data_IF_525492174124
#
_entry.id   IF_525492174124
#
_cell.length_a   1.000
_cell.length_b   1.000
_cell.length_c   1.000
_cell.angle_alpha   90.00
_cell.angle_beta   90.00
_cell.angle_gamma   90.00
#
_symmetry.space_group_name_H-M   'P 1'
#
loop_
_entity.id
_entity.type
_entity.pdbx_description
1 polymer ?
#
# COMPACT_ATOMS: atom_id res chain seq x y z
N UNK A 1 26.14 10.24 22.02
CA UNK A 1 26.49 9.50 21.82
C UNK A 1 26.39 9.56 19.98
N UNK A 2 27.49 8.94 19.58
CA UNK A 2 27.82 9.29 17.96
C UNK A 2 27.53 7.92 17.04
N UNK A 3 26.36 7.82 16.31
CA UNK A 3 26.34 6.95 15.33
C UNK A 3 25.62 7.86 14.02
N UNK A 4 26.06 7.47 13.00
CA UNK A 4 25.40 7.88 11.60
C UNK A 4 26.37 8.47 10.99
N UNK A 5 27.60 8.04 10.50
CA UNK A 5 27.88 8.71 9.28
C UNK A 5 27.14 8.04 8.31
N UNK A 6 25.64 7.95 8.02
CA UNK A 6 25.13 7.63 6.94
C UNK A 6 25.11 7.37 5.64
N UNK A 7 25.64 6.11 5.44
CA UNK A 7 26.66 5.84 3.67
C UNK A 7 26.10 6.47 2.62
N UNK A 8 26.77 7.65 2.09
CA UNK A 8 26.20 8.04 0.83
C UNK A 8 26.53 6.59 -0.18
N UNK A 9 24.55 7.13 -0.81
CA UNK A 9 24.56 6.01 -1.70
C UNK A 9 25.06 6.49 -2.97
N UNK A 10 26.09 5.50 -3.79
CA UNK A 10 27.08 6.12 -4.77
C UNK A 10 27.51 4.60 -5.24
N UNK A 11 27.13 4.08 -6.33
CA UNK A 11 27.17 3.17 -7.46
C UNK A 11 28.88 2.53 -7.16
N UNK A 12 29.17 1.42 -6.87
CA UNK A 12 30.72 0.77 -6.13
C UNK A 12 31.22 0.52 -7.59
N UNK A 13 31.11 1.13 -8.59
CA UNK A 13 31.56 0.18 -9.90
C UNK A 13 33.30 -0.30 -10.17
N UNK A 14 34.26 0.66 -9.54
CA UNK A 14 35.66 0.68 -9.37
C UNK A 14 36.59 0.69 -8.40
N UNK A 15 36.07 0.43 -7.09
CA UNK A 15 37.16 0.33 -5.93
C UNK A 15 37.04 -0.93 -5.26
N UNK A 16 38.34 -1.30 -4.87
CA UNK A 16 38.76 -2.46 -4.66
C UNK A 16 38.21 -2.70 -3.13
N UNK A 17 37.77 -3.59 -2.52
CA UNK A 17 36.71 -3.94 -1.13
C UNK A 17 38.14 -3.57 0.17
N UNK A 18 38.99 -3.89 -0.12
CA UNK A 18 39.94 -3.93 0.81
C UNK A 18 40.66 -2.29 0.93
N UNK A 19 40.28 -1.55 -0.47
CA UNK A 19 40.95 -0.12 0.29
C UNK A 19 39.93 0.54 0.60
N UNK A 20 38.59 0.04 0.60
CA UNK A 20 37.92 0.83 1.63
C UNK A 20 37.68 0.68 2.81
N UNK A 21 38.18 -0.62 3.32
CA UNK A 21 38.06 -0.95 4.65
C UNK A 21 39.20 -0.11 5.52
N UNK A 22 40.42 0.26 4.72
CA UNK A 22 41.84 1.30 5.03
C UNK A 22 41.40 2.54 5.20
N UNK A 23 40.46 3.09 4.04
CA UNK A 23 40.22 4.44 4.03
C UNK A 23 39.03 4.73 5.51
N UNK A 24 38.21 3.60 5.53
CA UNK A 24 36.85 3.58 6.22
C UNK A 24 37.91 3.27 7.98
N UNK A 25 38.84 3.23 8.06
CA UNK A 25 39.40 3.10 9.33
C UNK A 25 40.06 4.42 9.73
N UNK A 26 40.74 5.03 8.81
CA UNK A 26 41.69 5.90 9.12
C UNK A 26 40.41 7.21 9.33
N UNK A 27 39.54 7.10 8.40
CA UNK A 27 38.24 8.28 9.04
C UNK A 27 37.92 8.06 10.03
N UNK A 28 37.48 6.49 10.70
CA UNK A 28 36.78 6.46 12.07
C UNK A 28 37.91 7.25 13.20
N UNK A 29 39.79 6.96 12.84
CA UNK A 29 40.36 7.42 14.05
C UNK A 29 40.53 8.80 13.86
N UNK A 30 40.38 9.49 12.41
CA UNK A 30 40.30 11.25 12.34
C UNK A 30 39.06 11.59 13.20
N UNK A 31 38.28 10.55 13.01
CA UNK A 31 36.71 11.48 13.41
C UNK A 31 36.48 11.63 14.88
N UNK A 32 37.53 10.46 15.84
CA UNK A 32 37.37 10.64 17.14
C UNK A 32 39.02 11.64 17.55
N UNK A 33 39.48 12.02 16.89
CA UNK A 33 40.31 13.06 16.97
C UNK A 33 41.77 12.09 17.18
N UNK A 34 41.48 10.64 17.39
CA UNK A 34 42.90 9.69 17.66
C UNK A 34 44.09 9.81 16.57
N UNK A 35 43.97 10.66 15.47
CA UNK A 35 44.70 10.78 14.37
C UNK A 35 44.80 12.20 13.73
N UNK A 36 45.47 12.54 13.16
CA UNK A 36 46.13 14.04 12.12
C UNK A 36 45.97 13.54 11.06
N UNK A 37 45.31 13.84 9.90
CA UNK A 37 45.92 14.07 8.45
C UNK A 37 47.35 14.16 8.04
N UNK A 38 47.88 15.09 8.47
CA UNK A 38 49.19 15.32 8.76
C UNK A 38 50.55 14.27 8.29
N UNK A 39 49.94 13.37 9.77
CA UNK A 39 51.14 12.36 9.74
C UNK A 39 50.64 11.11 8.75
N UNK A 40 49.63 11.21 8.45
CA UNK A 40 49.17 9.92 6.86
C UNK A 40 50.75 9.99 6.12
N UNK A 41 50.50 9.07 5.26
CA UNK A 41 51.39 8.15 3.94
C UNK A 41 50.24 9.14 2.87
N UNK A 42 50.85 9.29 1.91
CA UNK A 42 50.24 9.71 0.74
C UNK A 42 49.60 9.31 -0.01
N UNK A 43 49.64 7.82 0.01
CA UNK A 43 48.93 6.47 -0.71
C UNK A 43 47.38 6.55 0.03
N UNK A 44 47.59 6.47 1.85
CA UNK A 44 46.74 6.60 2.47
C UNK A 44 45.51 7.86 2.59
N UNK A 45 46.39 9.28 2.59
CA UNK A 45 45.66 10.31 1.78
C UNK A 45 44.74 10.07 0.33
N UNK A 46 45.59 9.27 -0.21
CA UNK A 46 44.51 9.16 -1.81
C UNK A 46 43.12 8.21 -1.42
N UNK A 47 43.78 7.45 -0.89
CA UNK A 47 42.62 6.63 -0.60
C UNK A 47 41.70 7.00 0.34
N UNK A 48 41.33 7.43 0.94
CA UNK A 48 40.40 8.82 1.57
C UNK A 48 39.28 9.46 0.37
N UNK A 49 40.85 10.22 -0.21
CA UNK A 49 40.05 11.41 -1.39
C UNK A 49 39.26 10.43 -2.63
N UNK A 50 39.86 9.10 -2.98
CA UNK A 50 39.44 8.63 -3.98
C UNK A 50 37.90 7.71 -3.11
N UNK A 51 38.03 7.56 -2.50
CA UNK A 51 36.29 6.89 -1.21
C UNK A 51 34.93 8.33 -1.39
N UNK A 52 35.76 9.61 -1.40
CA UNK A 52 35.02 10.74 -1.04
C UNK A 52 34.64 11.48 -2.47
N UNK A 53 35.43 10.32 -3.44
CA UNK A 53 35.50 11.14 -4.66
C UNK A 53 36.04 12.58 -5.15
N UNK A 54 37.01 13.43 -4.10
CA UNK A 54 37.62 14.36 -4.24
C UNK A 54 38.64 14.11 -5.20
N UNK A 55 39.28 14.89 -5.63
CA UNK A 55 40.21 15.34 -6.52
C UNK A 55 41.33 14.78 -5.98
N UNK A 56 42.42 13.82 -6.71
CA UNK A 56 43.16 13.31 -5.97
C UNK A 56 45.27 13.64 -6.38
N UNK A 57 45.20 14.72 -7.06
CA UNK A 57 46.62 15.11 -7.63
C UNK A 57 46.83 16.15 -7.08
N UNK A 58 48.27 16.78 -7.16
CA UNK A 58 48.92 18.02 -5.97
C UNK A 58 49.53 17.35 -4.98
N UNK A 59 50.49 18.51 -4.28
CA UNK A 59 50.92 18.36 -3.29
C UNK A 59 50.38 17.86 -1.97
N UNK A 60 50.98 17.24 -0.86
CA UNK A 60 50.26 16.30 0.47
C UNK A 60 49.57 17.56 1.06
N UNK A 61 50.03 18.96 1.20
CA UNK A 61 49.59 19.95 1.92
C UNK A 61 48.24 19.95 1.30
N UNK A 62 47.73 20.30 -0.19
CA UNK A 62 46.93 20.57 -1.15
C UNK A 62 46.01 19.24 -0.78
N UNK A 63 46.39 17.88 -0.91
CA UNK A 63 45.25 16.90 -0.46
C UNK A 63 44.77 16.64 0.72
N UNK A 64 45.56 17.00 2.11
CA UNK A 64 44.81 17.21 3.04
C UNK A 64 44.12 18.33 3.44
N UNK A 65 44.23 19.97 2.84
CA UNK A 65 43.40 21.26 2.52
C UNK A 65 42.23 20.42 2.18
N UNK A 66 42.20 19.89 1.08
CA UNK A 66 41.05 19.23 0.32
C UNK A 66 39.98 18.49 1.02
N UNK A 67 40.80 17.36 2.12
CA UNK A 67 39.54 16.46 2.48
C UNK A 67 39.52 17.03 3.95
N UNK A 68 40.08 18.53 4.58
CA UNK A 68 39.48 18.45 5.60
C UNK A 68 38.82 19.15 5.81
N UNK A 69 39.11 20.21 4.29
CA UNK A 69 37.48 21.31 4.09
C UNK A 69 36.13 20.86 3.32
N UNK A 70 36.55 19.36 2.75
CA UNK A 70 35.27 18.52 2.47
C UNK A 70 34.40 17.73 3.99
N UNK A 71 35.86 16.86 4.49
CA UNK A 71 34.78 17.25 5.78
C UNK A 71 34.37 17.86 6.65
N UNK A 72 34.92 19.43 6.76
CA UNK A 72 34.19 20.33 7.77
C UNK A 72 32.93 21.06 6.92
N UNK A 73 32.93 21.02 5.74
CA UNK A 73 31.41 20.94 5.01
C UNK A 73 31.08 19.90 5.17
N UNK A 74 30.83 18.90 4.73
CA UNK A 74 30.18 17.83 5.44
C UNK A 74 29.43 18.01 6.65
N UNK A 75 30.24 18.02 8.06
CA UNK A 75 29.99 18.20 9.15
C UNK A 75 28.80 19.13 9.33
N UNK A 76 28.82 20.73 8.93
CA UNK A 76 27.83 21.37 8.68
C UNK A 76 27.01 20.80 7.99
N UNK A 77 27.14 20.57 6.98
CA UNK A 77 25.98 20.45 6.03
C UNK A 77 24.69 19.20 6.90
N UNK A 78 25.65 18.09 7.30
CA UNK A 78 24.83 17.26 8.18
C UNK A 78 24.02 17.91 9.44
N UNK A 79 24.75 19.03 10.07
CA UNK A 79 23.89 19.64 10.85
C UNK A 79 22.57 20.66 10.81
N UNK A 80 22.82 21.38 9.54
CA UNK A 80 21.46 21.76 9.10
C UNK A 80 20.83 21.15 8.76
N UNK A 81 21.18 19.83 7.91
CA UNK A 81 20.15 18.96 7.90
C UNK A 81 19.45 18.63 8.70
N UNK A 82 19.94 18.30 10.03
CA UNK A 82 19.35 17.59 11.46
C UNK A 82 18.32 18.51 11.78
N UNK A 83 18.79 20.07 11.60
CA UNK A 83 18.16 20.95 12.30
C UNK A 83 17.18 20.98 10.89
N UNK A 84 16.77 20.83 10.27
CA UNK A 84 15.53 20.87 9.41
C UNK A 84 14.54 19.89 9.29
N UNK A 85 15.30 18.66 9.92
CA UNK A 85 14.61 17.56 9.49
C UNK A 85 13.55 17.72 10.88
N UNK A 86 13.80 18.34 11.97
CA UNK A 86 13.44 18.55 13.38
C UNK A 86 12.59 19.49 12.67
N UNK A 87 12.83 20.30 11.87
CA UNK A 87 12.01 21.38 11.81
C UNK A 87 10.66 20.88 11.13
N UNK A 88 10.96 19.67 10.14
CA UNK A 88 9.42 19.45 9.04
C UNK A 88 8.52 18.73 10.77
N UNK A 89 9.59 18.12 11.41
CA UNK A 89 8.54 17.69 12.52
C UNK A 89 7.69 18.29 13.28
N UNK A 90 8.25 19.19 13.69
CA UNK A 90 7.67 20.68 14.67
C UNK A 90 6.56 21.28 13.77
N UNK A 91 6.78 21.11 12.23
CA UNK A 91 6.10 22.16 11.46
C UNK A 91 4.86 20.97 11.29
N UNK A 92 4.80 19.89 11.22
CA UNK A 92 3.77 18.94 11.11
C UNK A 92 2.94 18.75 12.01
N UNK A 93 3.66 18.82 13.05
CA UNK A 93 2.95 18.71 14.46
C UNK A 93 1.66 20.17 14.39
N UNK A 94 2.51 21.29 14.06
CA UNK A 94 1.48 22.69 14.14
C UNK A 94 0.90 22.55 13.32
N UNK A 95 0.44 21.75 12.08
CA UNK A 95 -0.32 22.23 11.10
C UNK A 95 -1.31 21.17 11.07
N UNK A 96 -1.10 20.43 12.29
CA UNK A 96 -2.50 19.33 12.60
C UNK A 96 -3.67 19.78 13.61
N UNK A 97 -3.41 21.47 13.95
CA UNK A 97 -4.22 21.83 14.62
C UNK A 97 -4.74 21.87 16.14
N UNK A 98 -5.04 22.52 16.52
CA UNK A 98 -5.33 22.66 18.29
C UNK A 98 -5.94 21.12 19.08
N UNK A 99 -6.78 20.51 18.05
CA UNK A 99 -7.34 19.42 18.93
C UNK A 99 -6.32 17.99 19.09
N UNK A 100 -5.11 18.30 18.17
CA UNK A 100 -4.46 17.30 18.08
C UNK A 100 -3.93 16.73 19.70
N UNK A 101 -3.81 16.85 20.71
CA UNK A 101 -3.73 16.60 22.07
C UNK A 101 -4.92 15.92 22.94
N UNK A 102 -6.15 17.10 22.17
CA UNK A 102 -7.16 17.08 22.84
C UNK A 102 -8.19 16.77 22.17
N UNK A 103 -8.67 15.68 21.54
CA UNK A 103 -9.68 15.27 20.11
C UNK A 103 -10.93 15.73 20.78
N UNK A 104 -11.13 15.43 22.48
CA UNK A 104 -12.46 15.86 22.76
C UNK A 104 -12.56 17.21 22.77
N UNK A 105 -12.24 18.42 21.99
CA UNK A 105 -12.66 19.59 22.13
C UNK A 105 -13.06 19.65 20.46
N UNK A 106 -13.35 18.48 19.88
CA UNK A 106 -13.96 18.74 18.76
C UNK A 106 -15.21 18.50 18.71
N UNK A 107 -16.13 18.90 17.93
CA UNK A 107 -17.51 18.67 18.22
C UNK A 107 -18.28 17.33 17.39
N UNK A 108 -17.32 17.17 16.71
CA UNK A 108 -17.85 15.71 15.55
C UNK A 108 -17.27 14.31 16.93
N UNK A 109 -17.68 13.30 16.86
CA UNK A 109 -16.87 12.25 17.73
C UNK A 109 -16.33 11.69 16.71
N UNK A 110 -16.41 11.19 14.97
CA UNK A 110 -16.08 10.36 14.36
C UNK A 110 -15.62 11.29 13.03
N UNK A 111 -14.56 10.55 12.01
CA UNK A 111 -14.54 10.54 10.79
C UNK A 111 -15.81 10.51 10.11
N UNK A 112 -15.73 11.76 8.84
CA UNK A 112 -16.97 11.49 7.98
C UNK A 112 -17.15 10.46 6.74
N UNK A 113 -15.12 9.79 6.41
CA UNK A 113 -15.44 8.85 5.05
C UNK A 113 -14.92 7.77 5.60
N UNK A 114 -13.90 7.53 7.08
CA UNK A 114 -13.78 6.13 7.72
C UNK A 114 -14.76 5.79 8.71
N UNK A 115 -15.35 6.54 9.31
CA UNK A 115 -16.36 6.43 10.25
C UNK A 115 -15.67 6.61 11.73
N UNK A 116 -14.07 6.28 11.99
CA UNK A 116 -13.14 6.17 13.19
C UNK A 116 -13.55 7.56 14.07
N UNK A 117 -14.09 7.04 15.48
CA UNK A 117 -13.99 8.01 16.54
C UNK A 117 -12.84 8.39 16.19
N UNK A 118 -12.80 10.03 17.06
CA UNK A 118 -11.20 10.75 16.84
C UNK A 118 -10.44 10.08 17.49
N UNK A 119 -10.59 9.57 18.79
CA UNK A 119 -9.58 9.16 19.38
C UNK A 119 -9.08 7.54 18.82
N UNK A 120 -9.47 6.51 17.80
CA UNK A 120 -8.76 5.74 17.55
C UNK A 120 -7.72 6.31 16.02
N UNK A 121 -8.30 7.46 15.40
CA UNK A 121 -7.79 7.91 14.24
C UNK A 121 -5.96 8.02 14.91
N UNK A 122 -4.88 7.58 13.74
CA UNK A 122 -3.68 7.85 14.08
C UNK A 122 -3.03 9.13 14.22
N UNK A 123 -2.36 9.43 15.13
CA UNK A 123 -1.62 11.24 15.52
C UNK A 123 -1.14 11.54 14.27
N UNK A 124 -0.49 10.47 13.39
CA UNK A 124 -0.13 11.07 11.82
C UNK A 124 -0.65 11.43 10.95
N UNK A 125 -1.87 11.20 11.02
CA UNK A 125 -3.50 11.32 10.08
C UNK A 125 -4.29 12.52 10.52
N UNK A 126 -4.37 12.17 12.05
CA UNK A 126 -5.15 13.37 12.60
C UNK A 126 -4.97 14.72 12.23
N UNK A 127 -6.19 16.04 11.68
CA UNK A 127 -6.08 17.08 11.51
C UNK A 127 -7.37 17.63 12.40
N UNK A 128 -7.33 18.59 12.76
CA UNK A 128 -8.45 19.84 13.11
C UNK A 128 -8.48 20.90 12.90
N UNK A 129 -9.13 21.77 12.70
CA UNK A 129 -9.08 22.77 12.66
C UNK A 129 -11.01 24.08 12.92
N UNK A 130 -10.59 25.29 12.99
CA UNK A 130 -11.52 25.52 13.91
C UNK A 130 -12.06 26.37 12.80
N UNK A 131 -13.63 26.33 12.36
CA UNK A 131 -14.77 27.39 11.94
C UNK A 131 -15.12 28.56 12.21
N UNK A 132 -15.63 29.45 11.54
CA UNK A 132 -16.03 30.75 11.43
C UNK A 132 -16.57 31.20 12.69
N UNK A 133 -17.40 30.24 13.10
CA UNK A 133 -18.37 30.05 14.24
C UNK A 133 -17.68 29.71 15.67
N UNK A 134 -16.77 29.37 15.43
CA UNK A 134 -15.51 28.67 16.72
C UNK A 134 -15.54 27.86 16.89
N UNK A 135 -16.33 26.89 16.34
CA UNK A 135 -16.97 25.21 16.33
C UNK A 135 -15.09 24.68 15.67
N UNK A 136 -14.62 23.46 16.82
CA UNK A 136 -13.76 23.27 16.56
C UNK A 136 -13.92 21.48 15.76
N UNK A 137 -13.49 21.54 14.72
CA UNK A 137 -13.97 19.60 13.97
C UNK A 137 -12.62 19.09 13.66
N UNK A 138 -12.33 17.79 13.72
CA UNK A 138 -11.42 16.76 13.83
C UNK A 138 -11.94 15.55 12.37
N UNK A 139 -10.57 15.45 11.90
CA UNK A 139 -10.79 14.47 10.49
C UNK A 139 -9.68 13.65 10.78
N UNK A 140 -9.70 12.47 9.60
CA UNK A 140 -8.65 12.14 9.09
C UNK A 140 -7.95 12.64 8.01
N UNK A 141 -6.83 13.28 7.74
CA UNK A 141 -6.14 13.64 7.16
C UNK A 141 -6.19 12.94 5.37
N UNK A 142 -6.21 12.02 5.47
CA UNK A 142 -6.51 11.05 4.49
C UNK A 142 -7.96 11.00 3.71
N UNK A 143 -8.89 10.88 4.90
CA UNK A 143 -10.45 11.63 4.25
C UNK A 143 -10.35 13.10 3.73
N UNK A 144 -9.75 13.61 4.31
CA UNK A 144 -10.04 15.00 3.39
C UNK A 144 -9.65 15.21 2.41
N UNK A 145 -7.88 14.55 1.96
CA UNK A 145 -7.68 14.45 0.88
C UNK A 145 -8.25 13.65 -0.31
N UNK A 146 -9.27 12.35 0.09
CA UNK A 146 -9.82 11.86 -0.65
C UNK A 146 -11.31 12.78 -0.92
N UNK A 147 -11.52 13.59 -0.19
CA UNK A 147 -12.76 14.53 -0.11
C UNK A 147 -12.30 15.69 -1.76
N UNK A 148 -11.01 16.23 -1.42
CA UNK A 148 -10.52 17.02 -2.09
C UNK A 148 -10.27 16.62 -3.50
N UNK A 149 -10.64 15.14 -4.03
CA UNK A 149 -10.62 15.01 -5.02
C UNK A 149 -11.23 14.74 -5.90
N UNK A 150 -12.98 14.66 -5.36
CA UNK A 150 -13.78 14.77 -5.76
C UNK A 150 -14.24 16.07 -6.76
N UNK A 151 -14.84 16.10 -7.54
CA UNK A 151 -15.40 17.24 -8.45
C UNK A 151 -16.57 18.12 -7.87
N UNK A 152 -16.22 19.07 -7.42
CA UNK A 152 -17.38 20.30 -6.99
C UNK A 152 -17.00 21.00 -5.75
N UNK A 153 -17.86 21.80 -5.37
CA UNK A 153 -17.20 22.77 -4.27
C UNK A 153 -16.76 21.76 -2.58
N UNK A 154 -15.59 22.15 -2.73
CA UNK A 154 -14.93 21.64 -1.06
C UNK A 154 -15.62 22.04 0.31
N UNK A 155 -16.48 21.55 1.46
CA UNK A 155 -16.89 21.77 2.27
C UNK A 155 -17.06 20.84 3.21
N UNK A 156 -16.88 21.76 4.42
CA UNK A 156 -16.70 20.45 5.64
C UNK A 156 -18.02 19.66 5.73
N UNK A 157 -17.98 18.35 5.92
CA UNK A 157 -19.03 17.59 5.92
C UNK A 157 -20.28 17.46 6.98
N UNK A 158 -19.56 18.00 8.01
CA UNK A 158 -20.86 18.28 9.23
C UNK A 158 -21.42 19.22 9.10
N UNK A 159 -20.82 20.37 8.76
CA UNK A 159 -21.83 21.79 9.11
C UNK A 159 -21.84 22.19 7.12
N UNK A 160 -21.39 21.58 6.19
CA UNK A 160 -21.47 22.16 4.63
C UNK A 160 -21.22 23.67 4.23
N UNK A 161 -20.09 24.43 5.62
CA UNK A 161 -19.42 25.66 5.13
C UNK A 161 -18.15 25.15 4.41
N UNK A 162 -18.14 26.07 3.27
CA UNK A 162 -16.46 26.12 2.88
C UNK A 162 -15.24 26.37 3.54
N UNK A 163 -14.53 25.63 3.07
CA UNK A 163 -13.17 25.34 3.50
C UNK A 163 -12.79 26.74 2.97
N UNK A 164 -11.67 27.41 3.65
CA UNK A 164 -10.75 29.05 3.07
C UNK A 164 -9.87 27.97 2.38
N UNK A 165 -9.25 28.73 1.36
CA UNK A 165 -7.98 28.31 1.13
C UNK A 165 -6.75 27.93 1.78
N UNK A 166 -6.67 28.69 2.94
CA UNK A 166 -5.70 28.60 3.84
C UNK A 166 -5.26 27.34 4.49
N UNK A 167 -6.72 26.62 4.76
CA UNK A 167 -6.78 25.46 5.20
C UNK A 167 -6.64 24.42 4.56
N UNK A 168 -7.14 24.51 3.26
CA UNK A 168 -6.74 23.74 2.16
C UNK A 168 -5.94 23.28 2.24
N UNK A 169 -4.80 24.51 1.58
CA UNK A 169 -3.35 24.57 1.63
C UNK A 169 -2.74 23.84 2.28
N UNK A 170 -3.01 23.75 4.02
CA UNK A 170 -2.35 23.45 5.24
C UNK A 170 -2.10 21.82 5.35
N UNK A 171 -3.77 21.74 5.11
CA UNK A 171 -4.21 19.98 4.53
C UNK A 171 -3.31 19.45 3.97
N UNK A 172 -3.11 19.91 2.53
CA UNK A 172 -2.66 19.39 1.65
C UNK A 172 -0.65 19.65 1.91
N UNK A 173 -0.17 20.53 2.31
CA UNK A 173 1.05 20.42 2.93
C UNK A 173 1.38 19.28 4.55
N UNK A 174 0.73 19.19 4.80
CA UNK A 174 0.53 18.23 6.03
C UNK A 174 0.45 16.32 5.42
N UNK A 175 -0.53 16.32 4.19
CA UNK A 175 -0.29 15.30 3.57
C UNK A 175 0.98 14.85 2.85
N UNK A 176 1.51 16.48 2.21
CA UNK A 176 2.98 15.85 1.57
C UNK A 176 4.05 15.50 2.68
N UNK A 177 3.84 16.37 3.64
CA UNK A 177 4.81 15.87 4.89
C UNK A 177 4.86 14.59 5.24
N UNK A 178 3.15 14.11 5.80
CA UNK A 178 3.32 12.99 6.46
C UNK A 178 4.53 11.32 5.38
N UNK A 179 3.98 12.19 3.84
CA UNK A 179 4.51 11.25 2.97
C UNK A 179 6.29 11.05 2.92
N UNK A 180 6.23 12.64 3.47
CA UNK A 180 8.17 12.86 3.62
C UNK A 180 8.46 11.96 4.88
N UNK A 181 7.67 12.14 6.38
CA UNK A 181 7.85 11.81 7.65
C UNK A 181 7.63 10.19 7.82
N UNK A 182 6.95 9.87 7.37
CA UNK A 182 6.29 8.93 7.67
C UNK A 182 6.21 7.77 6.24
N UNK A 183 7.46 7.79 5.62
CA UNK A 183 7.18 6.90 4.19
C UNK A 183 6.42 5.15 4.34
N UNK A 184 4.79 5.69 3.54
CA UNK A 184 4.33 3.71 3.64
C UNK A 184 5.33 3.06 2.96
N UNK A 185 5.54 2.03 3.25
CA UNK A 185 6.22 0.78 2.66
C UNK A 185 5.96 0.80 1.02
N UNK A 186 7.06 1.30 0.39
CA UNK A 186 6.64 0.60 -1.16
C UNK A 186 5.77 -0.67 -1.10
N UNK A 187 4.64 -1.29 -1.97
CA UNK A 187 4.22 -2.22 -2.04
C UNK A 187 4.87 -3.06 -2.18
N UNK A 188 5.63 -4.26 -1.96
CA UNK A 188 6.11 -5.14 -2.35
C UNK A 188 6.47 -5.56 -3.63
N UNK A 189 7.70 -5.08 -3.91
CA UNK A 189 8.30 -5.12 -5.57
C UNK A 189 7.55 -6.41 -6.40
N UNK A 190 6.44 -6.66 -7.00
CA UNK A 190 5.46 -8.11 -7.79
C UNK A 190 6.83 -8.02 -8.60
N UNK A 191 7.50 -9.04 -8.25
CA UNK A 191 8.57 -9.81 -9.25
C UNK A 191 7.66 -9.95 -10.39
N UNK A 192 7.19 -9.11 -11.11
CA UNK A 192 7.45 -9.41 -13.18
C UNK A 192 7.97 -10.89 -12.91
N UNK A 193 7.29 -11.76 -13.14
CA UNK A 193 7.74 -13.21 -13.44
C UNK A 193 8.94 -12.64 -14.68
N UNK A 194 9.77 -13.06 -14.54
CA UNK A 194 10.56 -12.99 -16.17
C UNK A 194 10.04 -14.34 -16.82
N UNK A 195 9.51 -13.91 -17.71
CA UNK A 195 9.10 -14.87 -18.48
C UNK A 195 10.38 -15.22 -19.50
N UNK A 196 11.37 -16.26 -19.21
CA UNK A 196 12.42 -16.94 -19.94
C UNK A 196 11.22 -17.71 -20.96
N UNK A 197 10.88 -16.31 -21.83
CA UNK A 197 10.39 -17.21 -23.03
C UNK A 197 11.89 -18.23 -23.80
N UNK A 198 11.68 -19.71 -23.47
CA UNK A 198 12.17 -20.43 -24.12
C UNK A 198 11.53 -20.39 -25.47
N UNK A 199 12.07 -19.71 -26.55
CA UNK A 199 11.25 -20.03 -27.68
C UNK A 199 12.37 -21.02 -28.34
N UNK A 200 11.22 -22.54 -28.36
CA UNK A 200 11.32 -23.59 -28.95
C UNK A 200 11.15 -23.30 -30.38
N UNK A 201 12.35 -23.23 -31.30
CA UNK A 201 12.41 -22.85 -32.40
C UNK A 201 12.09 -23.80 -33.08
N UNK A 202 10.91 -23.95 -33.51
CA UNK A 202 10.08 -24.86 -34.33
C UNK A 202 10.61 -25.19 -35.56
N UNK A 203 11.02 -26.24 -36.01
CA UNK A 203 11.85 -26.18 -37.35
C UNK A 203 11.20 -25.71 -39.02
N UNK A 204 11.40 -24.89 -39.67
CA UNK A 204 10.73 -24.53 -40.92
C UNK A 204 10.85 -25.91 -41.61
N UNK A 205 9.07 -26.18 -42.53
CA UNK A 205 9.33 -26.86 -43.74
C UNK A 205 9.63 -26.13 -45.21
N UNK A 206 10.39 -26.90 -45.65
CA UNK A 206 10.92 -26.95 -47.35
C UNK A 206 9.83 -26.00 -48.24
N UNK A 207 10.70 -25.56 -49.36
CA UNK A 207 9.33 -25.05 -50.25
C UNK A 207 8.54 -26.19 -51.02
N UNK A 208 7.53 -25.86 -51.38
CA UNK A 208 6.44 -26.20 -52.42
C UNK A 208 6.43 -26.57 -53.56
N UNK A 209 6.05 -27.58 -54.33
CA UNK A 209 5.60 -27.88 -55.62
C UNK A 209 3.54 -28.06 -55.68
N UNK A 210 2.92 -27.70 -56.85
CA UNK A 210 2.22 -27.14 -57.40
C UNK A 210 0.86 -27.48 -57.45
N UNK A 211 -0.13 -27.19 -56.97
CA UNK A 211 -1.82 -27.49 -57.69
C UNK A 211 -2.90 -28.19 -57.09
N UNK A 212 -3.55 -28.51 -56.89
CA UNK A 212 -4.65 -28.72 -57.54
C UNK A 212 -6.00 -27.63 -57.17
N UNK A 213 -7.29 -27.49 -57.34
CA UNK A 213 -8.15 -26.65 -57.11
C UNK A 213 -9.87 -26.83 -56.18
N UNK A 214 -10.28 -25.83 -55.49
CA UNK A 214 -11.32 -26.06 -54.77
C UNK A 214 -11.40 -25.00 -53.66
N UNK A 215 -11.98 -23.60 -54.44
CA UNK A 215 -12.69 -22.47 -53.33
C UNK A 215 -14.33 -22.93 -53.32
N UNK A 216 -14.77 -22.30 -52.31
CA UNK A 216 -15.67 -21.35 -52.01
C UNK A 216 -15.84 -20.85 -50.78
N UNK A 217 -16.50 -19.86 -50.63
CA UNK A 217 -15.96 -18.68 -50.66
C UNK A 217 -15.51 -18.09 -49.16
N UNK A 218 -14.99 -16.81 -48.96
CA UNK A 218 -14.69 -16.06 -47.65
C UNK A 218 -16.24 -15.41 -47.54
N UNK A 219 -16.44 -15.04 -47.10
CA UNK A 219 -16.89 -13.82 -46.03
C UNK A 219 -16.29 -12.62 -44.84
N UNK A 220 -15.49 -12.23 -45.53
CA UNK A 220 -15.91 -10.58 -44.57
C UNK A 220 -15.81 -10.12 -43.26
N UNK A 221 -14.69 -9.66 -42.83
CA UNK A 221 -15.02 -8.80 -41.70
C UNK A 221 -15.94 -8.73 -40.86
N UNK A 222 -15.39 -8.93 -39.28
CA UNK A 222 -16.32 -8.32 -38.42
C UNK A 222 -15.16 -8.37 -37.14
N UNK A 223 -14.72 -7.67 -36.56
CA UNK A 223 -15.20 -7.49 -35.05
C UNK A 223 -14.77 -8.24 -33.90
N UNK A 224 -13.28 -7.63 -33.29
CA UNK A 224 -12.75 -8.26 -31.62
C UNK A 224 -13.92 -7.98 -30.95
N UNK A 225 -14.46 -9.53 -30.68
CA UNK A 225 -15.13 -9.73 -29.63
C UNK A 225 -15.01 -10.92 -28.94
N UNK A 226 -14.09 -10.01 -27.50
CA UNK A 226 -13.87 -11.40 -26.85
C UNK A 226 -14.25 -12.44 -26.25
N UNK A 227 -13.44 -13.55 -26.86
CA UNK A 227 -13.62 -14.83 -26.44
C UNK A 227 -14.31 -15.24 -24.97
N UNK A 228 -15.01 -15.43 -25.20
CA UNK A 228 -16.45 -15.55 -23.98
C UNK A 228 -16.17 -17.31 -23.60
N UNK A 229 -14.86 -17.70 -22.52
CA UNK A 229 -14.24 -19.68 -22.30
C UNK A 229 -15.33 -19.81 -21.64
N UNK A 230 -16.39 -20.29 -22.05
CA UNK A 230 -17.82 -20.97 -21.63
C UNK A 230 -16.90 -22.30 -21.36
N UNK A 231 -16.51 -22.24 -20.24
CA UNK A 231 -16.35 -24.09 -20.44
C UNK A 231 -17.52 -24.68 -19.47
N UNK A 232 -17.97 -25.41 -19.68
CA UNK A 232 -19.64 -26.01 -18.99
C UNK A 232 -19.29 -26.04 -17.63
N UNK A 233 -18.18 -26.14 -16.69
CA UNK A 233 -18.07 -25.62 -15.33
C UNK A 233 -18.25 -24.62 -14.89
N UNK A 234 -17.93 -23.77 -15.51
CA UNK A 234 -18.11 -22.20 -14.99
C UNK A 234 -19.36 -21.68 -15.86
N UNK A 235 -20.07 -22.43 -16.41
CA UNK A 235 -21.68 -22.43 -16.78
C UNK A 235 -22.89 -22.49 -15.88
N UNK A 236 -21.81 -23.95 -14.87
CA UNK A 236 -23.13 -24.58 -13.99
C UNK A 236 -22.35 -23.58 -12.53
N UNK A 237 -21.26 -23.14 -11.75
CA UNK A 237 -20.67 -22.45 -11.34
C UNK A 237 -21.73 -20.74 -11.31
N UNK A 238 -21.81 -20.25 -12.27
CA UNK A 238 -22.68 -19.07 -12.45
C UNK A 238 -24.80 -19.41 -12.31
N UNK A 239 -24.58 -20.83 -12.36
CA UNK A 239 -26.13 -20.88 -12.14
C UNK A 239 -26.43 -21.15 -10.88
N UNK A 240 -25.45 -21.97 -10.02
CA UNK A 240 -25.20 -21.89 -8.37
C UNK A 240 -25.17 -20.65 -8.11
N UNK A 241 -24.36 -19.42 -8.17
CA UNK A 241 -24.27 -18.51 -7.68
C UNK A 241 -25.47 -17.44 -7.76
N UNK A 242 -26.24 -17.19 -8.75
CA UNK A 242 -27.83 -17.01 -9.52
C UNK A 242 -28.59 -17.47 -8.24
N UNK A 243 -28.41 -19.00 -7.54
CA UNK A 243 -28.98 -19.80 -7.15
C UNK A 243 -29.04 -19.29 -5.46
N UNK A 244 -28.05 -18.92 -5.19
CA UNK A 244 -27.23 -18.44 -4.18
C UNK A 244 -27.77 -16.99 -3.65
N UNK A 245 -27.93 -16.07 -4.39
CA UNK A 245 -27.93 -14.67 -4.66
C UNK A 245 -29.47 -14.55 -4.53
N UNK A 246 -30.08 -15.78 -5.16
CA UNK A 246 -32.13 -15.52 -4.72
C UNK A 246 -32.42 -15.66 -3.42
N UNK A 247 -31.70 -16.10 -2.85
CA UNK A 247 -31.85 -16.63 -1.17
C UNK A 247 -32.29 -15.40 -0.55
N UNK A 248 -32.88 -15.28 0.62
CA UNK A 248 -32.98 -14.60 1.07
C UNK A 248 -32.18 -14.07 2.16
N UNK A 249 -31.42 -12.62 2.48
CA UNK A 249 -30.18 -12.36 2.75
C UNK A 249 -29.73 -13.22 3.90
N UNK A 250 -30.54 -13.62 4.90
CA UNK A 250 -30.30 -14.30 6.30
C UNK A 250 -30.15 -15.27 5.76
N UNK A 251 -30.62 -16.00 4.77
CA UNK A 251 -30.13 -17.55 4.61
C UNK A 251 -28.84 -18.15 4.10
N UNK A 252 -28.82 -16.43 2.84
CA UNK A 252 -27.43 -16.80 2.36
C UNK A 252 -26.12 -16.48 3.80
N UNK A 253 -26.44 -15.60 3.93
CA UNK A 253 -25.14 -15.19 5.09
C UNK A 253 -25.19 -16.70 6.43
N UNK A 254 -26.23 -17.39 6.55
CA UNK A 254 -25.93 -18.86 7.53
C UNK A 254 -25.22 -19.69 6.41
N UNK A 255 -25.49 -19.85 5.25
CA UNK A 255 -25.11 -20.85 4.12
C UNK A 255 -23.32 -20.74 4.09
N UNK A 256 -23.22 -19.55 3.71
CA UNK A 256 -22.21 -18.99 3.82
C UNK A 256 -20.87 -19.27 4.98
N UNK A 257 -21.39 -19.05 6.19
CA UNK A 257 -20.99 -19.51 6.92
C UNK A 257 -20.57 -21.11 7.52
N UNK A 258 -21.58 -21.49 6.93
CA UNK A 258 -21.12 -23.17 6.81
C UNK A 258 -20.78 -23.67 6.08
N UNK A 259 -20.43 -22.97 4.67
CA UNK A 259 -19.36 -23.63 3.80
C UNK A 259 -17.78 -23.45 4.22
N UNK A 260 -17.81 -21.95 5.30
CA UNK A 260 -16.50 -21.76 5.74
C UNK A 260 -16.33 -23.06 6.37
N UNK A 261 -17.30 -23.36 7.33
CA UNK A 261 -16.81 -24.36 7.79
C UNK A 261 -16.44 -25.94 7.60
N UNK A 262 -17.50 -26.43 6.21
CA UNK A 262 -16.97 -27.26 5.49
C UNK A 262 -15.87 -27.23 5.29
N UNK A 263 -15.16 -25.89 4.89
CA UNK A 263 -13.67 -25.59 4.15
C UNK A 263 -12.88 -25.41 5.06
N UNK A 264 -13.31 -25.98 6.49
CA UNK A 264 -12.29 -26.91 7.62
C UNK A 264 -11.94 -25.38 8.67
N UNK A 265 -13.44 -24.24 9.07
CA UNK A 265 -13.01 -23.49 9.65
C UNK A 265 -13.83 -23.69 10.79
N UNK A 266 -13.82 -22.99 11.77
CA UNK A 266 -14.84 -22.73 12.78
C UNK A 266 -15.23 -21.23 12.93
N UNK A 267 -16.53 -21.28 12.39
CA UNK A 267 -17.30 -19.97 12.27
C UNK A 267 -18.21 -19.54 12.41
N UNK A 268 -19.00 -18.36 13.05
CA UNK A 268 -20.15 -18.35 13.49
C UNK A 268 -20.66 -16.71 13.22
N UNK A 269 -22.18 -17.00 12.17
CA UNK A 269 -22.91 -16.14 11.57
C UNK A 269 -22.71 -14.15 12.04
N UNK A 270 -22.79 -14.88 13.54
CA UNK A 270 -23.07 -13.51 14.41
C UNK A 270 -21.48 -12.54 13.96
N UNK A 271 -20.57 -13.04 13.50
CA UNK A 271 -19.73 -12.04 13.16
C UNK A 271 -19.71 -11.52 12.19
N UNK A 272 -20.86 -11.09 11.65
CA UNK A 272 -21.42 -10.58 10.21
C UNK A 272 -22.41 -10.13 10.87
N UNK A 273 -23.12 -10.79 11.42
CA UNK A 273 -25.00 -10.32 11.45
C UNK A 273 -24.50 -9.00 12.68
N UNK A 274 -23.98 -9.27 14.01
CA UNK A 274 -23.64 -8.31 15.10
C UNK A 274 -22.52 -7.23 14.61
N UNK A 275 -22.10 -7.59 13.23
CA UNK A 275 -21.03 -5.95 12.51
C UNK A 275 -21.81 -4.46 13.01
N UNK A 276 -21.66 -3.24 13.74
CA UNK A 276 -22.50 -2.12 13.37
C UNK A 276 -22.08 -1.49 12.29
N UNK A 277 -22.97 -0.69 11.28
CA UNK A 277 -22.65 0.31 10.51
C UNK A 277 -21.08 0.28 9.67
N UNK A 278 -20.39 0.74 10.96
CA UNK A 278 -18.96 1.16 10.65
C UNK A 278 -17.82 -0.37 10.81
N UNK A 279 -18.34 -0.72 11.32
CA UNK A 279 -18.21 -2.38 11.41
C UNK A 279 -18.15 -2.88 9.74
N UNK A 280 -19.24 -2.81 9.37
CA UNK A 280 -19.70 -3.05 7.83
C UNK A 280 -18.79 -1.90 6.90
N UNK A 281 -18.30 -1.39 7.06
CA UNK A 281 -17.87 -0.08 6.40
C UNK A 281 -16.45 -0.85 5.97
N UNK A 282 -15.90 -0.88 7.30
CA UNK A 282 -14.37 -1.38 7.76
C UNK A 282 -13.96 -2.47 7.20
N UNK A 283 -14.97 -3.52 7.14
CA UNK A 283 -15.41 -5.45 6.73
C UNK A 283 -15.05 -4.83 5.06
N UNK A 284 -15.99 -4.04 4.50
CA UNK A 284 -15.83 -4.05 3.32
C UNK A 284 -14.39 -3.78 2.85
N UNK A 285 -13.90 -2.31 3.10
CA UNK A 285 -12.48 -1.99 2.97
C UNK A 285 -11.27 -2.87 3.29
N UNK A 286 -11.29 -3.58 4.33
CA UNK A 286 -10.52 -5.20 4.46
C UNK A 286 -10.66 -5.86 3.92
N UNK A 287 -11.92 -6.08 3.26
CA UNK A 287 -11.94 -7.15 2.02
C UNK A 287 -10.87 -7.02 1.20
N UNK A 288 -11.58 -5.41 0.54
CA UNK A 288 -10.61 -4.82 -0.80
C UNK A 288 -9.08 -4.82 -0.25
N UNK A 289 -8.46 -4.52 0.51
CA UNK A 289 -7.61 -4.18 0.62
C UNK A 289 -6.59 -5.30 0.79
N UNK A 290 -7.20 -6.50 1.80
CA UNK A 290 -6.13 -8.00 1.65
C UNK A 290 -6.57 -8.60 0.11
N UNK A 291 -7.61 -8.47 -0.68
CA UNK A 291 -7.48 -8.95 -2.33
C UNK A 291 -6.46 -8.05 -3.24
N UNK A 292 -6.58 -6.67 -2.72
CA UNK A 292 -5.91 -5.83 -3.94
C UNK A 292 -4.92 -5.98 -3.16
N UNK A 293 -4.43 -5.51 -2.27
CA UNK A 293 -2.60 -4.98 -1.40
C UNK A 293 -2.15 -6.48 -0.50
N UNK A 294 -2.89 -6.48 0.44
CA UNK A 294 -2.26 -7.07 1.66
C UNK A 294 -1.94 -8.80 1.29
N UNK A 295 -3.00 -9.11 0.79
CA UNK A 295 -2.70 -10.82 0.01
C UNK A 295 -1.57 -11.14 -0.51
N UNK A 296 -1.03 -9.81 -1.35
CA UNK A 296 0.48 -10.40 -2.33
C UNK A 296 -0.22 -11.35 -3.66
N UNK A 297 -1.59 -11.59 -3.69
CA UNK A 297 -2.21 -12.22 -4.92
C UNK A 297 -1.74 -12.03 -6.15
N UNK A 298 -1.21 -12.47 -7.17
CA UNK A 298 -1.25 -12.48 -8.05
C UNK A 298 -2.02 -12.55 -9.15
N UNK A 299 -2.13 -11.99 -10.52
CA UNK A 299 -3.26 -11.72 -10.84
C UNK A 299 -4.31 -12.91 -11.25
N UNK A 300 -3.36 -14.52 -11.19
CA UNK A 300 -3.98 -15.65 -11.77
C UNK A 300 -4.01 -16.25 -10.80
N UNK A 301 -3.58 -16.00 -9.66
CA UNK A 301 -4.10 -16.50 -8.02
C UNK A 301 -5.43 -15.98 -7.87
N UNK A 302 -5.89 -14.49 -8.15
CA UNK A 302 -6.81 -14.40 -8.34
C UNK A 302 -7.99 -14.43 -9.07
N UNK A 303 -7.46 -15.07 -10.34
CA UNK A 303 -8.73 -15.47 -11.16
C UNK A 303 -8.86 -17.02 -11.16
N UNK A 304 -8.28 -17.80 -9.82
CA UNK A 304 -8.35 -19.40 -9.30
C UNK A 304 -9.00 -19.07 -8.37
N UNK A 305 -8.92 -17.92 -7.53
CA UNK A 305 -9.92 -18.11 -6.10
C UNK A 305 -10.90 -17.15 -6.84
N UNK A 306 -11.34 -16.59 -7.58
CA UNK A 306 -12.30 -15.65 -8.40
C UNK A 306 -12.73 -16.64 -9.46
N UNK A 307 -12.92 -17.58 -10.15
CA UNK A 307 -13.31 -17.69 -11.79
C UNK A 307 -14.13 -16.67 -11.98
N UNK A 308 -15.34 -16.75 -12.06
CA UNK A 308 -16.47 -15.96 -12.52
C UNK A 308 -16.20 -14.79 -13.05
N UNK A 309 -15.66 -13.59 -12.27
CA UNK A 309 -15.53 -12.29 -12.11
C UNK A 309 -14.63 -11.39 -10.85
N UNK A 310 -13.94 -10.61 -10.85
CA UNK A 310 -13.52 -9.72 -9.80
C UNK A 310 -14.48 -9.61 -8.80
N UNK A 311 -14.75 -10.27 -7.46
CA UNK A 311 -15.53 -10.17 -6.48
C UNK A 311 -15.79 -8.37 -6.35
N UNK A 312 -15.26 -7.43 -6.24
CA UNK A 312 -15.71 -6.15 -6.40
C UNK A 312 -15.88 -5.56 -7.89
N UNK A 313 -16.34 -6.38 -8.82
CA UNK A 313 -16.67 -6.05 -9.93
C UNK A 313 -18.17 -4.93 -9.91
N UNK A 314 -18.26 -3.99 -10.30
CA UNK A 314 -19.67 -3.44 -10.18
C UNK A 314 -19.97 -2.69 -8.98
N UNK A 315 -19.17 -2.92 -8.29
CA UNK A 315 -19.56 -2.24 -6.89
C UNK A 315 -19.27 -0.40 -7.12
N UNK A 316 -20.23 0.11 -7.40
CA UNK A 316 -19.98 1.91 -7.44
C UNK A 316 -19.33 1.98 -5.91
N UNK A 317 -18.72 3.76 -5.81
CA UNK A 317 -17.91 4.07 -4.95
C UNK A 317 -19.18 3.82 -3.10
N UNK A 318 -18.41 3.72 -2.70
CA UNK A 318 -18.71 3.47 -0.63
C UNK A 318 -19.60 4.64 -0.33
N UNK A 319 -19.31 5.76 -1.21
CA UNK A 319 -19.69 7.18 -0.58
C UNK A 319 -21.73 7.58 -0.71
N UNK A 320 -22.40 6.26 -1.54
CA UNK A 320 -23.41 6.83 -1.76
C UNK A 320 -24.62 5.39 -1.63
N UNK A 321 -23.90 4.47 -1.23
CA UNK A 321 -24.52 3.28 -0.94
C UNK A 321 -25.92 3.00 0.35
N UNK A 322 -27.03 3.05 0.25
CA UNK A 322 -27.50 2.81 1.78
C UNK A 322 -26.92 1.54 2.45
N UNK A 323 -26.93 1.51 3.78
CA UNK A 323 -26.69 0.31 4.81
C UNK A 323 -27.10 -0.92 4.38
N UNK A 324 -28.44 -1.18 3.92
CA UNK A 324 -28.78 -2.64 3.56
C UNK A 324 -27.87 -2.98 2.23
N UNK A 325 -27.97 -1.86 0.99
CA UNK A 325 -26.81 -2.22 0.56
C UNK A 325 -25.49 -2.53 0.77
N UNK A 326 -25.04 -1.91 1.52
CA UNK A 326 -23.47 -2.13 1.77
C UNK A 326 -23.48 -3.95 2.23
N UNK A 327 -24.37 -4.04 3.38
CA UNK A 327 -24.51 -5.62 3.71
C UNK A 327 -24.71 -6.18 2.59
N UNK A 328 -25.46 -6.43 1.95
CA UNK A 328 -25.49 -6.98 0.45
C UNK A 328 -24.43 -7.11 -0.57
N UNK A 329 -23.27 -5.91 -0.41
CA UNK A 329 -22.73 -5.98 -1.32
C UNK A 329 -21.23 -6.49 -0.05
N UNK A 330 -21.10 -6.82 0.80
CA UNK A 330 -20.27 -7.09 1.79
C UNK A 330 -20.30 -8.88 1.49
N UNK A 331 -21.39 -9.13 1.53
CA UNK A 331 -22.12 -10.74 1.51
C UNK A 331 -21.88 -11.11 -0.08
N UNK A 332 -22.02 -10.32 -0.73
CA UNK A 332 -21.59 -10.84 -2.74
C UNK A 332 -20.09 -10.55 -2.58
N UNK A 333 -19.54 -9.98 -2.31
CA UNK A 333 -17.98 -9.70 -2.62
C UNK A 333 -17.45 -11.17 -1.35
N UNK A 334 -17.98 -11.78 -0.21
CA UNK A 334 -17.35 -12.88 0.39
C UNK A 334 -17.72 -14.02 0.00
N UNK A 335 -19.27 -13.92 -0.51
CA UNK A 335 -19.82 -15.13 -1.74
C UNK A 335 -18.58 -15.54 -2.83
N UNK A 336 -18.74 -14.71 -3.37
CA UNK A 336 -17.36 -14.88 -4.49
C UNK A 336 -15.93 -15.41 -4.29
N UNK A 337 -15.39 -14.71 -3.63
CA UNK A 337 -14.27 -15.43 -2.90
C UNK A 337 -14.29 -16.68 -2.38
N UNK A 338 -15.44 -17.08 -1.59
CA UNK A 338 -15.30 -18.34 -1.08
C UNK A 338 -15.68 -19.79 -1.79
N UNK A 339 -17.13 -19.32 -2.60
CA UNK A 339 -17.41 -20.49 -3.54
C UNK A 339 -17.14 -20.68 -5.14
N UNK A 340 -16.26 -19.20 -5.07
CA UNK A 340 -15.81 -19.48 -6.91
C UNK A 340 -14.33 -19.98 -7.55
N UNK A 341 -14.33 -20.59 -6.49
CA UNK A 341 -12.33 -21.24 -6.60
C UNK A 341 -12.55 -22.45 -7.31
N UNK A 342 -11.66 -22.22 -8.57
CA UNK A 342 -11.81 -23.64 -9.40
C UNK A 342 -10.85 -24.87 -8.93
N UNK A 343 -10.67 -24.97 -7.56
CA UNK A 343 -10.84 -25.94 -6.90
C UNK A 343 -11.06 -25.80 -5.28
N UNK A 344 -10.99 -26.84 -4.48
CA UNK A 344 -11.19 -27.00 -2.85
C UNK A 344 -9.94 -26.12 -2.13
N UNK A 345 -8.73 -25.91 -2.60
CA UNK A 345 -7.43 -25.20 -2.18
C UNK A 345 -8.29 -24.15 -2.50
N UNK A 346 -8.13 -23.67 -3.76
CA UNK A 346 -8.28 -21.76 -3.96
C UNK A 346 -9.95 -21.24 -3.51
N UNK A 347 -10.76 -22.20 -2.78
CA UNK A 347 -11.69 -21.89 -1.71
C UNK A 347 -11.01 -21.78 -0.69
N UNK A 348 -10.73 -22.61 -0.10
CA UNK A 348 -9.66 -22.26 0.81
C UNK A 348 -8.92 -21.12 1.12
N UNK A 349 -7.95 -21.05 0.14
CA UNK A 349 -7.24 -19.62 0.22
C UNK A 349 -8.62 -18.18 0.36
N UNK A 350 -9.05 -18.16 -0.42
CA UNK A 350 -10.63 -17.27 -0.71
C UNK A 350 -10.94 -17.23 0.51
N UNK A 351 -11.37 -18.04 1.39
CA UNK A 351 -12.01 -18.83 2.46
C UNK A 351 -10.95 -17.63 3.83
N UNK A 352 -10.03 -17.74 3.72
CA UNK A 352 -8.84 -17.48 4.42
C UNK A 352 -8.86 -15.82 4.41
N UNK A 353 -8.65 -15.66 2.87
CA UNK A 353 -8.64 -13.90 3.06
C UNK A 353 -10.00 -12.99 3.65
N UNK A 354 -10.86 -13.82 3.63
CA UNK A 354 -12.11 -13.13 4.56
C UNK A 354 -12.38 -13.24 5.55
N UNK A 355 -11.87 -14.64 6.09
CA UNK A 355 -11.85 -14.63 8.17
C UNK A 355 -10.79 -13.92 8.51
N UNK A 356 -9.24 -13.09 7.65
CA UNK A 356 -8.31 -12.01 7.81
C UNK A 356 -9.39 -10.84 7.92
N UNK A 357 -10.32 -10.67 7.05
CA UNK A 357 -10.83 -9.52 7.27
C UNK A 357 -11.93 -9.12 8.49
N UNK A 358 -12.28 -10.29 8.74
CA UNK A 358 -13.25 -10.89 9.99
C UNK A 358 -12.12 -10.50 11.30
N UNK A 359 -11.51 -11.23 11.12
CA UNK A 359 -10.43 -10.76 12.58
C UNK A 359 -10.05 -9.36 13.04
N UNK A 360 -10.22 -8.57 12.17
CA UNK A 360 -9.89 -7.12 12.37
C UNK A 360 -11.01 -6.06 12.34
N UNK A 361 -12.32 -6.56 12.13
CA UNK A 361 -13.68 -6.04 12.42
C UNK A 361 -14.69 -6.56 13.78
N UNK A 362 -14.22 -8.02 13.99
CA UNK A 362 -15.03 -8.49 14.87
C UNK A 362 -14.12 -9.55 16.11
N UNK A 363 -14.56 -9.33 17.25
CA UNK A 363 -13.55 -9.18 18.30
C UNK A 363 -13.72 -10.82 18.87
N UNK A 364 -15.29 -11.53 18.55
CA UNK A 364 -14.99 -12.63 18.92
C UNK A 364 -14.17 -13.80 17.42
N UNK A 365 -14.26 -12.93 16.47
CA UNK A 365 -13.85 -14.09 15.45
C UNK A 365 -12.25 -13.90 15.76
N UNK A 366 -11.82 -12.37 16.19
CA UNK A 366 -10.22 -12.09 16.30
C UNK A 366 -9.98 -13.04 17.29
N UNK A 367 -10.71 -13.46 18.53
CA UNK A 367 -10.40 -14.40 19.44
C UNK A 367 -10.34 -15.77 19.07
N UNK A 368 -11.17 -16.37 18.16
CA UNK A 368 -11.54 -17.53 17.56
C UNK A 368 -10.59 -17.79 16.87
N UNK A 369 -9.76 -16.88 15.93
CA UNK A 369 -8.90 -17.07 14.91
C UNK A 369 -7.85 -16.22 15.36
N UNK A 370 -6.45 -15.86 16.21
CA UNK A 370 -6.02 -14.94 16.88
C UNK A 370 -5.22 -15.14 15.93
N UNK A 371 -4.38 -16.45 15.73
CA UNK A 371 -3.16 -16.71 14.44
C UNK A 371 -3.24 -16.02 13.56
N UNK A 372 -4.46 -15.97 12.79
CA UNK A 372 -4.65 -14.90 11.63
C UNK A 372 -4.08 -13.78 11.88
N UNK A 373 -5.42 -13.18 12.83
CA UNK A 373 -5.17 -11.54 13.22
C UNK A 373 -3.74 -11.34 13.38
N UNK A 374 -2.90 -12.06 13.71
CA UNK A 374 -1.47 -11.62 14.39
C UNK A 374 -0.54 -11.64 12.85
N UNK A 375 -0.97 -12.95 12.02
CA UNK A 375 -0.29 -12.83 10.54
C UNK A 375 -0.65 -11.61 9.84
N UNK A 376 -1.06 -10.28 10.23
CA UNK A 376 -1.73 -9.04 9.60
C UNK A 376 -1.00 -7.90 10.18
N UNK A 377 -1.08 -7.52 11.77
CA UNK A 377 -0.08 -6.70 11.87
C UNK A 377 0.92 -6.83 12.60
#
# INVERSE_FOLDING_TARGET
MTNAMSKPVISSKNIHPFAEKIAYNIISKYTKGELTLKSCKIPDLKEIARYYKIRISGSKTELIERIELYFKKTRVAILFQSLFRGHLVRFSIKLRGCALKKRTMCVNDSDFYTMDPLNEIDHNDFYSYVDKQGFIYGFSVSSLIALFKRKGNITNPYNREKLDFKTMNEIFILYKLNNILYPKPPPPIAEKPVVNQVVQVASLPGPASPAQPGAPPLPEGSSLSGTVDNSPLQSELRLRMTAIQSKATNERIRELFMEMDQLGNYTHEGWFTGLTDRGLVHLFRYLYDIWTYRGQLTRQTKNRICSLQDPFHGIANLQTVELDELRKHCLRVMEYMVYTGVDIEFRRIGTLHVLSAFTLVSLPARQAMYWLYEGLV
#
